data_IF_310475243354
#
_entry.id   IF_310475243354
#
_cell.length_a   1.000
_cell.length_b   1.000
_cell.length_c   1.000
_cell.angle_alpha   90.00
_cell.angle_beta   90.00
_cell.angle_gamma   90.00
#
_symmetry.space_group_name_H-M   'P 1'
#
loop_
_entity.id
_entity.type
_entity.pdbx_description
1 polymer ?
#
# COMPACT_ATOMS: atom_id res chain seq x y z
N UNK A 1 -5.74 -4.78 17.33
CA UNK A 1 -4.60 -5.34 15.84
C UNK A 1 -5.42 -6.05 14.93
N UNK A 2 -5.45 -6.04 13.75
CA UNK A 2 -6.01 -7.08 12.93
C UNK A 2 -6.05 -7.74 12.67
N UNK A 3 -6.17 -9.09 12.24
CA UNK A 3 -5.86 -9.93 11.44
C UNK A 3 -6.50 -11.29 10.38
N UNK A 4 -5.56 -10.60 9.10
CA UNK A 4 -5.80 -11.16 7.91
C UNK A 4 -5.51 -12.45 7.58
N UNK A 5 -6.42 -13.19 6.84
CA UNK A 5 -5.81 -14.23 6.01
C UNK A 5 -5.62 -14.24 4.41
N UNK A 6 -4.50 -15.10 3.87
CA UNK A 6 -3.92 -14.59 2.71
C UNK A 6 -5.19 -15.67 1.71
N UNK A 7 -4.93 -15.59 0.38
CA UNK A 7 -5.39 -17.16 -0.52
C UNK A 7 -4.18 -17.95 -0.39
N UNK A 8 -3.00 -17.59 -0.24
CA UNK A 8 -2.04 -18.41 -0.05
C UNK A 8 -1.91 -19.55 1.25
N UNK A 9 -3.05 -18.81 2.35
CA UNK A 9 -2.83 -19.55 3.88
C UNK A 9 -2.31 -18.91 4.91
N UNK A 10 -1.79 -17.59 4.85
CA UNK A 10 -1.00 -16.74 5.66
C UNK A 10 -1.62 -16.08 6.39
N UNK A 11 -1.67 -16.03 7.49
CA UNK A 11 -2.37 -15.33 8.66
C UNK A 11 -0.88 -14.24 8.96
N UNK A 12 -1.68 -12.72 8.94
CA UNK A 12 -1.53 -11.75 8.64
C UNK A 12 -1.67 -10.88 10.34
N UNK A 13 -0.79 -10.38 11.08
CA UNK A 13 -0.80 -9.69 11.85
C UNK A 13 -1.38 -7.72 11.10
N UNK A 14 -2.18 -7.10 11.38
CA UNK A 14 -1.77 -5.72 10.57
C UNK A 14 -2.01 -4.59 11.75
N UNK A 15 -1.02 -4.19 12.37
CA UNK A 15 -1.14 -3.28 13.38
C UNK A 15 -0.70 -1.43 12.58
N UNK A 16 -1.38 -0.58 12.99
CA UNK A 16 -1.24 0.85 12.57
C UNK A 16 0.62 0.94 13.13
N UNK A 17 0.97 1.82 11.83
CA UNK A 17 2.90 1.87 11.53
C UNK A 17 3.06 2.50 12.75
N UNK A 18 4.03 3.19 13.67
CA UNK A 18 4.48 3.76 14.27
C UNK A 18 5.87 4.08 14.00
N UNK A 19 6.20 5.09 14.95
CA UNK A 19 7.71 5.72 14.72
C UNK A 19 9.02 4.87 14.76
N UNK A 20 8.62 3.76 16.03
CA UNK A 20 9.33 2.51 16.16
C UNK A 20 9.26 1.96 15.24
N UNK A 21 8.77 1.58 14.34
CA UNK A 21 9.03 1.01 12.87
C UNK A 21 10.11 1.08 11.69
N UNK A 22 10.36 2.22 12.17
CA UNK A 22 11.49 2.83 11.17
C UNK A 22 12.85 2.15 10.59
N UNK A 23 13.14 1.44 11.96
CA UNK A 23 14.65 0.20 11.53
C UNK A 23 13.15 -0.99 10.49
N UNK A 24 12.30 -1.93 11.00
CA UNK A 24 11.93 -2.56 10.12
C UNK A 24 11.14 -2.17 8.57
N UNK A 25 10.62 -1.20 8.35
CA UNK A 25 10.63 -0.82 7.54
C UNK A 25 11.29 -0.58 6.76
N UNK A 26 12.95 0.12 6.66
CA UNK A 26 13.86 -0.01 6.17
C UNK A 26 14.33 -1.28 5.53
N UNK A 27 14.32 -2.15 6.40
CA UNK A 27 14.71 -3.47 6.11
C UNK A 27 13.76 -4.31 5.16
N UNK A 28 12.78 -3.68 5.41
CA UNK A 28 11.33 -4.75 4.45
C UNK A 28 11.25 -4.00 3.30
N UNK A 29 11.81 -2.53 2.92
CA UNK A 29 12.28 -2.02 1.41
C UNK A 29 13.18 -2.52 0.92
N UNK A 30 13.87 -3.11 1.61
CA UNK A 30 15.41 -3.54 0.99
C UNK A 30 15.33 -4.94 0.09
N UNK A 31 14.39 -5.37 0.76
CA UNK A 31 13.77 -6.48 0.26
C UNK A 31 12.58 -6.82 -1.01
N UNK A 32 12.16 -5.50 -0.92
CA UNK A 32 11.15 -5.02 -2.22
C UNK A 32 12.23 -5.36 -3.34
N UNK A 33 11.94 -5.42 -4.54
CA UNK A 33 12.44 -5.40 -5.84
C UNK A 33 12.33 -4.35 -6.19
N UNK A 34 13.41 -4.10 -7.02
CA UNK A 34 13.84 -2.66 -7.28
C UNK A 34 12.80 -1.76 -8.13
N UNK A 35 12.25 -2.88 -9.43
CA UNK A 35 11.14 -2.68 -10.01
C UNK A 35 9.83 -1.92 -9.11
N UNK A 36 9.56 -2.59 -8.03
CA UNK A 36 8.58 -2.27 -7.12
C UNK A 36 8.94 -1.07 -6.60
N UNK A 37 9.87 -0.59 -6.06
CA UNK A 37 10.79 0.43 -5.28
C UNK A 37 10.58 1.57 -6.60
N UNK A 38 10.95 1.12 -7.59
CA UNK A 38 10.71 2.61 -8.16
C UNK A 38 9.56 2.67 -8.64
N UNK A 39 8.16 1.51 -8.79
CA UNK A 39 7.05 1.90 -9.04
C UNK A 39 6.36 3.06 -7.75
N UNK A 40 6.95 2.19 -6.67
CA UNK A 40 6.25 3.03 -5.34
C UNK A 40 7.02 4.40 -4.87
N UNK A 41 8.04 4.57 -5.35
CA UNK A 41 8.39 5.84 -5.24
C UNK A 41 8.99 6.37 -6.32
N UNK A 42 8.91 5.99 -7.30
CA UNK A 42 8.95 6.97 -8.74
C UNK A 42 10.99 6.94 -8.84
N UNK A 43 11.47 6.00 -7.91
CA UNK A 43 13.06 6.44 -8.19
C UNK A 43 13.70 5.10 -8.55
N UNK A 44 14.42 5.29 -9.34
CA UNK A 44 15.32 3.86 -9.36
C UNK A 44 16.53 3.28 -8.61
N UNK A 45 16.66 4.50 -7.27
CA UNK A 45 17.18 4.15 -6.29
C UNK A 45 17.25 2.84 -5.21
N UNK A 46 18.25 2.34 -5.61
CA UNK A 46 18.82 1.08 -4.55
C UNK A 46 18.20 0.71 -3.08
N UNK A 47 18.41 2.30 -2.56
CA UNK A 47 17.79 2.17 -1.22
C UNK A 47 16.41 3.40 -1.08
N UNK A 48 15.63 2.96 0.28
CA UNK A 48 14.87 4.13 0.66
C UNK A 48 14.97 5.01 1.53
N UNK A 49 15.13 6.36 1.34
CA UNK A 49 15.79 7.00 1.96
C UNK A 49 14.55 7.13 3.14
N UNK A 50 15.46 7.70 3.98
CA UNK A 50 14.75 8.72 5.68
C UNK A 50 13.16 9.29 4.98
N UNK A 51 13.43 10.17 3.99
CA UNK A 51 12.23 11.12 3.50
C UNK A 51 11.23 10.59 3.01
N UNK A 52 11.69 9.20 2.65
CA UNK A 52 10.63 7.99 1.34
C UNK A 52 9.60 7.45 2.60
N UNK A 53 10.94 6.84 3.79
CA UNK A 53 9.81 6.09 4.82
C UNK A 53 8.68 7.36 5.70
N UNK A 54 8.97 8.63 5.99
CA UNK A 54 8.50 9.18 6.72
C UNK A 54 6.93 9.33 6.86
N UNK A 55 6.50 9.67 5.49
CA UNK A 55 4.50 9.62 5.79
C UNK A 55 4.25 8.05 5.94
N UNK A 56 5.20 7.24 6.13
CA UNK A 56 4.65 5.95 6.79
C UNK A 56 4.68 5.89 7.92
N UNK A 57 5.88 6.52 9.20
CA UNK A 57 5.80 6.09 10.22
C UNK A 57 5.14 7.39 10.95
N UNK A 58 4.85 8.50 10.32
CA UNK A 58 4.52 9.72 10.73
C UNK A 58 3.11 10.04 10.78
N UNK A 59 2.28 9.22 10.05
CA UNK A 59 0.84 9.10 9.73
C UNK A 59 0.15 9.72 11.03
N UNK A 60 -0.55 10.71 11.12
CA UNK A 60 -1.55 11.55 11.93
C UNK A 60 -2.93 10.25 12.43
N UNK A 61 -3.56 9.31 11.78
CA UNK A 61 -4.30 8.90 11.56
C UNK A 61 -5.75 9.43 11.32
N UNK A 62 -5.39 10.77 10.83
CA UNK A 62 -6.57 11.62 10.50
C UNK A 62 -6.30 12.30 8.79
N UNK A 63 -5.51 12.62 8.77
CA UNK A 63 -5.27 12.53 7.19
C UNK A 63 -4.42 11.69 6.86
N UNK A 64 -4.01 10.52 7.00
CA UNK A 64 -3.07 9.65 6.13
C UNK A 64 -3.39 8.67 7.34
N UNK A 65 -3.33 7.65 7.40
CA UNK A 65 -3.16 5.86 8.29
C UNK A 65 -2.07 5.21 7.48
N UNK A 66 -1.22 4.44 8.22
CA UNK A 66 -0.48 3.56 7.64
C UNK A 66 -0.42 2.07 7.98
N UNK A 67 -0.29 1.37 7.72
CA UNK A 67 -0.24 -0.06 8.36
C UNK A 67 0.88 -0.85 8.03
N UNK A 68 0.74 -1.84 8.99
CA UNK A 68 2.47 -2.69 8.68
C UNK A 68 1.75 -4.20 8.32
N UNK A 69 1.95 -5.23 7.74
CA UNK A 69 1.73 -6.41 7.73
C UNK A 69 2.92 -7.49 8.33
N UNK A 70 2.93 -8.10 9.21
CA UNK A 70 3.83 -9.08 9.87
C UNK A 70 3.64 -10.40 9.42
N UNK A 71 4.03 -11.22 9.16
CA UNK A 71 3.75 -12.84 8.91
C UNK A 71 3.97 -13.13 10.15
N UNK A 72 2.57 -13.85 10.75
CA UNK A 72 2.73 -14.32 12.09
C UNK A 72 3.54 -15.98 12.39
N UNK A 73 3.50 -16.70 11.53
CA UNK A 73 4.61 -17.73 11.28
C UNK A 73 6.23 -17.16 11.89
N UNK A 74 6.44 -15.98 11.35
CA UNK A 74 7.73 -15.88 11.69
C UNK A 74 7.92 -14.19 12.47
N UNK A 75 6.56 -13.96 12.84
CA UNK A 75 7.02 -12.72 13.43
C UNK A 75 7.68 -11.33 12.44
N UNK A 76 7.69 -11.24 11.02
CA UNK A 76 8.03 -10.91 9.97
C UNK A 76 7.55 -9.44 9.49
N UNK A 77 8.04 -8.38 9.30
CA UNK A 77 7.59 -7.00 8.49
C UNK A 77 7.69 -8.13 6.90
N UNK A 78 6.16 -8.60 6.61
CA UNK A 78 6.06 -8.37 4.69
C UNK A 78 5.56 -7.43 4.20
N UNK A 79 5.23 -6.52 4.47
CA UNK A 79 4.19 -5.56 3.65
C UNK A 79 4.22 -3.94 4.29
N UNK A 80 3.91 -3.40 3.88
CA UNK A 80 3.37 -1.75 4.49
C UNK A 80 2.61 -1.19 3.29
N UNK A 81 1.43 -0.68 4.14
CA UNK A 81 0.37 0.21 3.03
C UNK A 81 -0.19 1.32 4.06
N UNK A 82 -0.15 2.48 2.66
CA UNK A 82 -0.30 3.92 3.11
C UNK A 82 -1.60 4.23 2.62
N UNK A 83 -2.51 5.16 3.43
CA UNK A 83 -3.89 6.08 3.45
C UNK A 83 -3.52 7.46 2.98
N UNK A 84 -3.44 8.24 1.83
CA UNK A 84 -3.20 9.20 2.53
C UNK A 84 -4.25 10.18 1.94
N UNK A 85 -5.11 11.00 2.79
CA UNK A 85 -6.62 11.74 2.21
C UNK A 85 -6.03 13.45 1.83
N UNK A 86 -7.09 13.93 0.89
CA UNK A 86 -6.80 14.96 0.34
C UNK A 86 -7.25 15.98 1.77
N UNK A 87 -7.21 17.03 1.21
CA UNK A 87 -7.67 18.50 2.58
C UNK A 87 -9.09 18.09 2.77
N UNK A 88 -10.16 18.03 1.82
CA UNK A 88 -10.97 17.75 2.04
C UNK A 88 -11.81 16.42 2.57
N UNK A 89 -10.75 15.58 2.46
CA UNK A 89 -10.91 14.15 3.10
C UNK A 89 -12.10 13.24 2.60
N UNK A 90 -12.37 13.45 1.40
CA UNK A 90 -13.28 12.71 0.77
C UNK A 90 -12.74 11.19 -0.19
N UNK A 91 -11.65 11.65 -0.52
CA UNK A 91 -10.98 10.73 -1.55
C UNK A 91 -9.33 10.09 -0.39
N UNK A 92 -9.12 9.29 -0.47
CA UNK A 92 -7.80 8.63 -0.16
C UNK A 92 -6.57 8.00 -1.24
N UNK A 93 -5.39 8.19 -1.10
CA UNK A 93 -4.73 7.67 -1.92
C UNK A 93 -4.05 6.39 -1.46
N UNK A 94 -4.10 5.19 -2.15
CA UNK A 94 -3.43 4.26 -1.38
C UNK A 94 -2.23 3.37 -2.18
N UNK A 95 -1.65 3.03 -1.05
CA UNK A 95 0.09 2.33 -1.84
C UNK A 95 0.22 1.78 -0.93
N UNK A 96 0.90 0.24 -1.69
CA UNK A 96 1.10 -1.18 -0.87
C UNK A 96 2.56 -1.71 -1.34
N UNK A 97 3.18 -1.75 -0.59
CA UNK A 97 4.54 -2.22 -0.81
C UNK A 97 4.62 -4.03 -0.38
N UNK A 98 5.07 -4.60 -1.05
CA UNK A 98 4.75 -6.00 -0.51
C UNK A 98 6.69 -6.56 -0.90
N UNK A 99 6.78 -7.03 0.57
CA UNK A 99 8.08 -7.85 0.08
C UNK A 99 8.82 -8.67 -0.87
N UNK A 100 9.81 -8.47 -1.62
CA UNK A 100 9.55 -9.74 -2.72
C UNK A 100 9.65 -10.80 -2.83
N UNK A 101 9.60 -11.53 -1.71
CA UNK A 101 9.83 -13.00 -1.64
C UNK A 101 8.29 -13.42 -1.11
N UNK A 102 7.62 -12.68 -0.43
CA UNK A 102 6.26 -12.47 -0.10
C UNK A 102 5.52 -12.52 -1.47
N UNK A 103 5.77 -12.06 -2.68
CA UNK A 103 4.93 -11.55 -3.88
C UNK A 103 4.06 -12.92 -4.11
N UNK A 104 2.92 -13.18 -5.05
CA UNK A 104 2.15 -14.10 -5.29
C UNK A 104 1.69 -14.74 -4.14
N UNK A 105 1.52 -14.13 -3.08
CA UNK A 105 0.88 -15.08 -1.54
C UNK A 105 -0.19 -14.41 -1.00
N UNK A 106 -0.76 -13.41 -2.26
CA UNK A 106 -2.35 -12.61 -1.55
C UNK A 106 -1.75 -11.61 -0.77
N UNK A 107 -0.92 -11.11 -0.50
CA UNK A 107 -0.78 -10.28 0.72
C UNK A 107 -0.99 -8.89 0.69
N UNK A 108 -0.36 -8.73 -0.41
CA UNK A 108 -1.06 -6.73 -1.45
C UNK A 108 -2.86 -7.29 -1.39
N UNK A 109 -3.51 -8.35 -1.82
CA UNK A 109 -4.55 -8.14 -2.03
C UNK A 109 -5.31 -7.82 -0.51
N UNK A 110 -4.71 -8.74 0.31
CA UNK A 110 -5.37 -9.12 1.63
C UNK A 110 -5.27 -7.27 2.27
N UNK A 111 -4.22 -6.65 2.06
CA UNK A 111 -3.72 -5.40 2.67
C UNK A 111 -4.38 -4.07 2.32
N UNK A 112 -4.73 -4.14 0.66
CA UNK A 112 -5.48 -3.54 -0.20
C UNK A 112 -6.42 -3.14 0.39
N UNK A 113 -7.37 -4.66 0.78
CA UNK A 113 -8.69 -4.67 0.76
C UNK A 113 -9.32 -4.13 2.23
N UNK A 114 -8.44 -4.34 3.34
CA UNK A 114 -7.93 -4.25 4.17
C UNK A 114 -8.25 -2.57 4.50
N UNK A 115 -7.20 -1.94 3.62
CA UNK A 115 -7.09 -0.34 3.60
C UNK A 115 -8.49 0.42 3.08
N UNK A 116 -9.25 -0.21 1.65
CA UNK A 116 -10.02 0.05 1.79
C UNK A 116 -11.56 0.27 2.09
N UNK A 117 -11.43 -0.88 2.81
CA UNK A 117 -12.36 -1.10 3.72
C UNK A 117 -12.74 -0.21 4.75
N UNK A 118 -11.70 0.66 5.22
CA UNK A 118 -10.99 1.23 6.34
C UNK A 118 -11.57 3.16 5.66
N UNK A 119 -11.37 2.97 4.59
CA UNK A 119 -11.38 4.07 3.82
C UNK A 119 -13.15 4.18 3.72
N UNK A 120 -13.73 3.07 2.88
CA UNK A 120 -14.93 3.32 2.43
C UNK A 120 -16.14 3.29 4.06
N UNK A 121 -15.51 2.82 5.21
CA UNK A 121 -16.44 3.05 6.03
C UNK A 121 -16.00 4.63 6.64
N UNK A 122 -15.22 5.58 6.66
CA UNK A 122 -14.72 6.70 6.66
C UNK A 122 -16.01 7.52 5.64
N UNK A 123 -16.33 7.21 4.30
CA UNK A 123 -17.60 7.80 3.74
C UNK A 123 -16.59 7.97 2.63
N UNK A 124 -14.62 7.62 2.03
CA UNK A 124 -13.91 8.10 1.11
C UNK A 124 -14.39 7.33 -0.43
N UNK A 125 -13.63 8.18 -1.12
CA UNK A 125 -13.64 7.37 -2.40
C UNK A 125 -11.52 6.79 -2.77
N UNK A 126 -11.54 5.78 -2.92
CA UNK A 126 -10.15 5.66 -2.55
C UNK A 126 -9.66 5.30 -4.06
N UNK A 127 -8.32 5.69 -4.47
CA UNK A 127 -7.51 5.63 -5.46
C UNK A 127 -6.24 5.44 -5.34
N UNK A 128 -5.82 4.33 -6.61
CA UNK A 128 -4.35 4.56 -6.26
C UNK A 128 -3.82 5.28 -7.82
N UNK A 129 -3.05 5.27 -7.91
CA UNK A 129 -2.00 6.07 -8.88
C UNK A 129 -0.90 5.01 -8.96
N UNK A 130 -0.84 4.08 -10.06
CA UNK A 130 0.31 3.77 -10.87
C UNK A 130 0.83 3.82 -12.21
N UNK A 131 1.80 3.64 -12.36
CA UNK A 131 2.74 3.58 -12.98
C UNK A 131 1.80 2.41 -14.19
N UNK A 132 1.69 3.09 -15.63
CA UNK A 132 1.48 2.12 -16.44
C UNK A 132 1.54 0.17 -16.78
N UNK A 133 3.14 0.70 -16.41
CA UNK A 133 4.13 -0.50 -16.58
C UNK A 133 3.71 -1.15 -15.04
N UNK A 134 3.16 -0.97 -14.48
CA UNK A 134 2.82 -1.94 -12.75
C UNK A 134 1.62 -2.65 -13.22
N UNK A 135 1.90 -3.64 -14.16
CA UNK A 135 0.73 -4.57 -14.71
C UNK A 135 0.09 -5.53 -12.90
N UNK A 136 1.21 -5.79 -12.21
CA UNK A 136 0.78 -6.62 -11.23
C UNK A 136 -0.14 -5.89 -9.99
N UNK A 137 0.11 -4.35 -9.70
CA UNK A 137 -0.50 -3.43 -9.22
C UNK A 137 -1.80 -3.09 -9.61
N UNK A 138 -1.47 -2.83 -11.01
CA UNK A 138 -3.46 -2.85 -11.88
C UNK A 138 -4.03 -3.82 -11.84
N UNK A 139 -3.59 -5.40 -11.88
CA UNK A 139 -4.74 -6.57 -11.86
C UNK A 139 -5.32 -6.69 -10.50
N UNK A 140 -4.18 -6.30 -9.23
CA UNK A 140 -4.96 -6.60 -7.87
C UNK A 140 -5.64 -5.54 -8.19
N UNK A 141 -5.60 -4.44 -8.42
CA UNK A 141 -6.33 -3.02 -7.94
C UNK A 141 -7.98 -3.22 -8.72
N UNK A 142 -8.22 -3.48 -10.01
CA UNK A 142 -9.02 -4.43 -11.17
C UNK A 142 -9.81 -5.60 -10.26
N UNK A 143 -9.07 -6.25 -9.69
CA UNK A 143 -9.34 -7.69 -9.61
C UNK A 143 -10.50 -7.05 -7.79
N UNK A 144 -10.16 -6.06 -7.04
CA UNK A 144 -10.91 -5.55 -5.71
C UNK A 144 -11.99 -4.76 -6.31
N UNK A 145 -11.83 -4.00 -7.85
CA UNK A 145 -13.11 -3.46 -8.70
C UNK A 145 -12.95 -2.14 -8.64
N UNK A 146 -11.47 -1.50 -8.98
CA UNK A 146 -10.75 -0.98 -9.11
C UNK A 146 -11.22 -0.24 -10.67
N UNK A 147 -11.25 0.86 -11.20
CA UNK A 147 -12.57 0.79 -12.57
C UNK A 147 -10.70 1.73 -12.52
N UNK A 148 -9.89 1.87 -14.17
CA UNK A 148 -8.54 2.60 -14.61
C UNK A 148 -9.60 4.05 -15.34
N UNK A 149 -8.75 4.98 -14.72
CA UNK A 149 -8.94 6.09 -15.37
C UNK A 149 -8.06 7.02 -15.84
N UNK A 150 -7.85 8.01 -16.77
CA UNK A 150 -6.50 8.59 -17.16
C UNK A 150 -6.27 9.61 -15.85
N UNK A 151 -4.88 9.84 -15.92
CA UNK A 151 -4.33 10.94 -15.26
C UNK A 151 -3.57 12.12 -16.13
N UNK A 152 -4.83 12.93 -15.61
CA UNK A 152 -3.98 13.96 -16.93
C UNK A 152 -2.97 14.81 -16.97
N UNK A 153 -2.28 14.75 -15.72
CA UNK A 153 -0.99 15.25 -15.26
C UNK A 153 0.12 14.83 -15.82
N UNK A 154 -0.29 13.35 -16.15
CA UNK A 154 1.19 12.52 -16.56
C UNK A 154 0.41 11.18 -17.10
N UNK A 155 1.14 10.97 -18.70
CA UNK A 155 0.05 10.34 -19.62
C UNK A 155 0.87 9.20 -19.53
N UNK A 156 1.98 8.53 -18.56
CA UNK A 156 2.74 7.19 -18.30
C UNK A 156 2.14 6.56 -16.86
N UNK A 157 1.12 7.53 -16.26
CA UNK A 157 0.54 7.21 -14.95
C UNK A 157 -1.03 6.87 -15.20
N UNK A 158 -1.76 5.89 -14.44
CA UNK A 158 -3.28 6.05 -14.70
C UNK A 158 -3.46 5.94 -12.90
N UNK A 159 -4.70 6.39 -13.15
CA UNK A 159 -5.68 6.49 -11.50
C UNK A 159 -6.71 5.09 -11.86
N UNK A 160 -6.79 4.63 -10.00
CA UNK A 160 -7.64 3.23 -10.12
C UNK A 160 -8.44 3.87 -8.73
N UNK A 161 -9.38 3.75 -9.56
CA UNK A 161 -10.58 4.39 -8.56
C UNK A 161 -11.75 3.72 -8.24
N UNK A 162 -12.07 3.39 -6.76
CA UNK A 162 -13.73 3.16 -6.88
C UNK A 162 -14.41 3.84 -6.91
N UNK A 163 -15.89 3.54 -6.59
CA UNK A 163 -17.06 3.98 -7.05
C UNK A 163 -17.42 4.04 -5.74
N UNK A 164 -17.38 4.91 -4.60
CA UNK A 164 -18.18 5.18 -3.41
C UNK A 164 -20.25 4.56 -3.64
N UNK A 165 -20.46 3.92 -2.57
CA UNK A 165 -21.45 3.26 -2.74
C UNK A 165 -22.43 3.88 -1.52
#
# INVERSE_FOLDING_TARGET
MTELATRAGLSLAVPPATVADAAALTACFDRVSGEDRRFRFFSASSNVSHEQLDPLIHADHFTSKSWLAFDKAGNELVASGLLACGKALDTGEIAVSVRGDYKGMGVGWALLDHIAREAEAGGRRVIAIESRDNHAAIAVERDKGFVPEPFEDDPTLVVLATTLR
#
